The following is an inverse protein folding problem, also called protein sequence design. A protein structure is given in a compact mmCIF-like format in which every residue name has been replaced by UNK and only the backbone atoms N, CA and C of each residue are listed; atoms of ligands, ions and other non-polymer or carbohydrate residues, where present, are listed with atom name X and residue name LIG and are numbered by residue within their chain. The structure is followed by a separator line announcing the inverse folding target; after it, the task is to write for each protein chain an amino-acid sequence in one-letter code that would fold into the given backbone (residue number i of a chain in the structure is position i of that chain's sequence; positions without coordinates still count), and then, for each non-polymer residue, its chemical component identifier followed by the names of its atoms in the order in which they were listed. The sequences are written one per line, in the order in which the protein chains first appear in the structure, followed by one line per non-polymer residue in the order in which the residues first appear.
data_IF_084249175334
#
_entry.id   IF_084249175334
#
_cell.length_a   1.000
_cell.length_b   1.000
_cell.length_c   1.000
_cell.angle_alpha   90.00
_cell.angle_beta   90.00
_cell.angle_gamma   90.00
#
_symmetry.space_group_name_H-M   'P 1'
#
loop_
_entity.id
_entity.type
_entity.pdbx_description
1 polymer ?
#
# COMPACT_ATOMS: atom_id res chain seq x y z
N UNK A 1 0.91 1.64 5.20
CA UNK A 1 2.21 1.25 4.42
C UNK A 1 2.84 2.36 4.05
N UNK A 2 4.09 2.69 4.28
CA UNK A 2 4.65 4.32 3.25
C UNK A 2 4.57 4.99 2.08
N UNK A 3 3.20 4.23 1.18
CA UNK A 3 3.20 4.47 -0.10
C UNK A 3 2.30 5.96 -0.20
N UNK A 4 1.73 5.99 1.01
CA UNK A 4 1.67 7.75 0.75
C UNK A 4 3.11 8.79 0.73
N UNK A 5 3.70 8.81 1.35
CA UNK A 5 5.08 9.38 1.46
C UNK A 5 6.16 9.10 0.25
N UNK A 6 5.38 8.78 -0.82
CA UNK A 6 6.55 8.57 -2.18
C UNK A 6 7.75 8.43 -2.01
N UNK A 7 8.29 7.81 -0.88
CA UNK A 7 9.38 6.87 -0.74
C UNK A 7 9.47 5.41 -1.39
N UNK A 8 10.62 5.12 -2.26
CA UNK A 8 11.03 4.31 -2.41
C UNK A 8 12.38 3.90 -2.33
N UNK A 9 12.33 2.56 -1.96
CA UNK A 9 13.69 2.28 -2.20
C UNK A 9 14.10 1.30 -3.02
N UNK A 10 15.17 1.74 -3.75
CA UNK A 10 15.63 0.93 -5.16
C UNK A 10 17.37 0.07 -4.04
N UNK A 11 17.23 -0.88 -4.41
CA UNK A 11 18.13 -2.13 -4.14
C UNK A 11 19.05 -2.87 -5.34
N UNK A 12 20.63 -2.11 -5.38
CA UNK A 12 20.58 -3.32 -6.08
C UNK A 12 21.75 -4.34 -5.93
N UNK A 13 21.06 -5.58 -6.40
CA UNK A 13 22.06 -7.21 -5.76
C UNK A 13 22.10 -8.26 -6.57
N UNK A 14 23.38 -8.79 -6.35
CA UNK A 14 23.48 -9.86 -7.00
C UNK A 14 22.41 -11.05 -6.00
N UNK A 15 22.35 -12.00 -7.21
CA UNK A 15 20.86 -12.92 -6.49
C UNK A 15 21.53 -14.18 -6.60
N UNK A 16 21.84 -15.22 -5.77
CA UNK A 16 21.90 -16.32 -5.64
C UNK A 16 20.66 -16.92 -5.43
N UNK A 17 20.22 -18.48 -6.42
CA UNK A 17 19.20 -19.10 -6.55
C UNK A 17 19.94 -20.34 -5.98
N UNK A 18 18.92 -20.74 -4.78
CA UNK A 18 18.83 -22.44 -4.46
C UNK A 18 17.24 -23.09 -4.35
N UNK A 19 17.83 -24.17 -4.98
CA UNK A 19 16.42 -25.04 -4.69
C UNK A 19 16.04 -25.29 -2.97
N UNK A 20 14.63 -25.63 -2.80
CA UNK A 20 14.49 -25.91 -1.19
C UNK A 20 15.73 -26.96 -0.90
N UNK A 21 15.29 -28.22 -1.73
CA UNK A 21 16.71 -29.11 -0.77
C UNK A 21 18.06 -29.13 -0.29
N UNK A 22 18.67 -27.80 -1.14
CA UNK A 22 19.80 -27.24 -0.82
C UNK A 22 20.16 -26.45 0.05
N UNK A 23 18.96 -25.88 0.73
CA UNK A 23 19.56 -24.98 1.86
C UNK A 23 18.01 -25.31 2.74
N UNK A 24 17.71 -26.61 3.42
CA UNK A 24 16.51 -26.54 4.45
C UNK A 24 16.68 -25.47 6.02
N UNK A 25 17.80 -24.76 6.11
CA UNK A 25 17.61 -23.81 6.83
C UNK A 25 16.91 -22.77 6.59
N UNK A 26 17.57 -22.34 5.37
CA UNK A 26 16.58 -20.74 4.87
C UNK A 26 15.44 -21.14 4.57
N UNK A 27 15.04 -22.58 4.27
CA UNK A 27 13.32 -22.89 3.70
C UNK A 27 12.79 -22.76 5.64
N UNK A 28 13.04 -23.17 6.26
CA UNK A 28 12.41 -23.19 7.69
C UNK A 28 11.91 -21.28 7.92
N UNK A 29 13.01 -21.01 7.70
CA UNK A 29 13.08 -19.67 8.19
C UNK A 29 11.79 -18.39 7.50
N UNK A 30 11.68 -19.26 6.07
CA UNK A 30 11.29 -18.40 5.04
C UNK A 30 9.18 -19.04 5.19
N UNK A 31 8.77 -19.98 6.15
CA UNK A 31 7.62 -20.68 6.24
C UNK A 31 7.22 -20.01 7.15
N UNK A 32 5.55 -19.44 6.48
CA UNK A 32 4.68 -18.38 6.74
C UNK A 32 3.52 -19.35 7.89
N UNK A 33 3.75 -19.45 8.90
CA UNK A 33 2.97 -20.14 10.34
C UNK A 33 1.39 -20.13 9.43
N UNK A 34 0.85 -21.20 9.29
CA UNK A 34 -0.33 -21.46 8.77
C UNK A 34 -1.32 -20.94 7.41
N UNK A 35 0.35 -20.68 6.65
CA UNK A 35 -0.04 -20.56 5.00
C UNK A 35 0.34 -21.77 4.51
N UNK A 36 -0.65 -22.55 3.91
CA UNK A 36 0.16 -23.72 3.30
C UNK A 36 0.04 -23.10 1.52
N UNK A 37 1.74 -22.98 1.21
CA UNK A 37 2.41 -22.78 0.24
C UNK A 37 3.62 -24.09 0.53
N UNK A 38 3.58 -24.52 -1.01
CA UNK A 38 5.14 -25.21 -1.36
C UNK A 38 6.01 -24.25 -1.59
N UNK A 39 7.02 -24.28 -0.99
CA UNK A 39 8.22 -23.32 -1.34
C UNK A 39 9.12 -24.29 -2.07
N UNK A 40 9.48 -23.97 -3.10
CA UNK A 40 10.69 -24.55 -4.14
C UNK A 40 11.87 -24.03 -4.05
N UNK A 41 12.00 -22.86 -3.98
CA UNK A 41 13.31 -21.68 -3.79
C UNK A 41 13.23 -20.59 -3.03
N UNK A 42 14.95 -21.13 -2.72
CA UNK A 42 15.39 -19.89 -1.99
C UNK A 42 16.21 -18.89 -2.75
N UNK A 43 15.55 -17.42 -2.53
CA UNK A 43 16.80 -16.26 -3.18
C UNK A 43 17.41 -15.32 -2.47
N UNK A 44 18.53 -15.36 -2.27
CA UNK A 44 19.44 -14.94 -1.54
C UNK A 44 19.94 -13.79 -1.93
N UNK A 45 20.18 -12.64 -1.84
CA UNK A 45 20.33 -10.94 -2.14
C UNK A 45 21.54 -10.42 -1.57
N UNK A 46 22.38 -10.68 -1.95
CA UNK A 46 23.78 -9.81 -1.62
C UNK A 46 23.60 -8.47 -1.94
N UNK A 47 23.52 -7.46 -1.42
CA UNK A 47 23.13 -5.93 -1.77
C UNK A 47 24.64 -5.32 -1.85
N UNK A 48 24.46 -4.73 -3.29
CA UNK A 48 25.98 -4.19 -3.78
C UNK A 48 25.60 -2.56 -3.23
N UNK A 49 24.35 -1.81 -3.23
CA UNK A 49 24.33 -0.58 -3.19
C UNK A 49 22.82 -0.99 -3.00
N UNK A 50 22.74 0.16 -2.70
CA UNK A 50 20.57 0.79 -2.32
C UNK A 50 20.65 2.61 -2.32
N UNK A 51 19.95 3.00 -2.70
CA UNK A 51 19.19 4.57 -3.10
C UNK A 51 18.04 4.59 -2.59
N UNK A 52 17.97 5.81 -1.63
CA UNK A 52 15.96 6.11 -1.87
C UNK A 52 16.05 7.63 -2.79
N UNK A 53 15.34 6.89 -3.71
CA UNK A 53 14.64 7.82 -4.94
C UNK A 53 13.97 9.06 -4.73
N UNK A 54 13.83 10.00 -5.39
CA UNK A 54 13.84 11.12 -5.91
C UNK A 54 11.75 10.95 -5.55
N UNK A 55 11.11 11.95 -5.12
CA UNK A 55 9.67 11.27 -5.32
C UNK A 55 9.04 11.86 -6.15
N UNK A 56 9.45 12.76 -6.91
CA UNK A 56 8.84 13.50 -8.28
C UNK A 56 7.80 12.61 -9.07
N UNK A 57 8.15 11.41 -9.46
CA UNK A 57 7.24 10.49 -10.30
C UNK A 57 6.91 9.44 -9.25
N UNK A 58 6.96 9.19 -8.05
CA UNK A 58 6.15 8.34 -7.43
C UNK A 58 4.67 9.13 -7.10
N UNK A 59 3.99 8.22 -7.92
CA UNK A 59 2.05 8.49 -7.59
C UNK A 59 1.62 7.65 -5.76
N UNK A 60 1.08 8.57 -5.09
CA UNK A 60 0.60 8.14 -4.09
C UNK A 60 -0.66 7.35 -4.08
N UNK A 61 -0.50 6.12 -2.79
CA UNK A 61 -1.58 5.19 -3.07
C UNK A 61 -2.28 5.56 -1.77
N UNK A 62 -3.14 5.59 -1.49
CA UNK A 62 -4.04 6.15 -0.39
C UNK A 62 -5.51 4.72 -0.19
N UNK A 63 -5.05 4.09 0.74
CA UNK A 63 -6.51 3.17 0.90
C UNK A 63 -7.69 3.67 1.19
N UNK A 64 -8.44 2.61 1.30
CA UNK A 64 -10.27 3.83 0.69
C UNK A 64 -10.64 4.34 1.86
N UNK A 65 -10.11 3.79 3.26
CA UNK A 65 -10.38 4.39 4.15
C UNK A 65 -9.16 5.59 4.59
N UNK A 66 -8.29 5.71 4.04
CA UNK A 66 -7.54 6.90 4.43
C UNK A 66 -8.05 7.66 3.38
N UNK A 67 -8.53 7.69 2.26
CA UNK A 67 -9.35 8.86 1.54
C UNK A 67 -11.07 9.50 2.13
N UNK A 68 -11.79 8.00 2.72
CA UNK A 68 -12.60 8.70 3.67
C UNK A 68 -12.12 9.31 4.96
N UNK A 69 -11.25 9.24 5.76
CA UNK A 69 -10.95 10.12 6.58
C UNK A 69 -10.66 11.53 5.77
N UNK A 70 -9.79 11.75 5.19
CA UNK A 70 -8.83 12.92 4.34
C UNK A 70 -10.62 13.65 3.90
N UNK A 71 -11.98 13.44 3.30
CA UNK A 71 -12.44 13.30 2.82
C UNK A 71 -13.81 14.15 3.39
N UNK A 72 -13.68 13.32 5.28
CA UNK A 72 -14.65 13.63 6.31
C UNK A 72 -15.40 15.14 6.29
N UNK A 73 -15.07 16.11 6.56
CA UNK A 73 -15.39 17.20 6.51
C UNK A 73 -16.03 17.82 4.90
N UNK A 74 -15.87 17.40 4.34
CA UNK A 74 -16.24 17.63 2.70
C UNK A 74 -17.56 16.62 2.35
N UNK A 75 -17.53 15.54 2.94
CA UNK A 75 -18.72 14.99 3.25
C UNK A 75 -19.95 15.66 3.98
N UNK A 76 -19.51 16.38 5.46
CA UNK A 76 -20.24 16.65 5.77
C UNK A 76 -20.43 17.73 5.21
N UNK A 77 -20.02 18.80 4.99
CA UNK A 77 -20.09 20.29 4.64
C UNK A 77 -21.48 19.64 3.24
N UNK A 78 -20.54 18.61 2.20
CA UNK A 78 -22.28 18.47 1.29
C UNK A 78 -23.16 18.19 1.33
N UNK A 79 -23.95 17.39 2.89
CA UNK A 79 -24.52 16.53 3.28
C UNK A 79 -25.36 17.72 4.30
N UNK A 80 -24.89 18.96 4.67
CA UNK A 80 -25.48 20.01 5.12
C UNK A 80 -26.13 21.19 3.83
N UNK A 81 -25.28 21.06 2.72
CA UNK A 81 -25.58 22.12 1.88
C UNK A 81 -26.68 21.11 1.20
N UNK A 82 -26.57 19.67 0.69
CA UNK A 82 -28.17 19.24 0.07
C UNK A 82 -28.98 19.21 1.01
N UNK A 83 -29.18 19.35 2.27
CA UNK A 83 -30.35 20.00 2.94
C UNK A 83 -30.85 21.00 3.29
N UNK A 84 -30.05 21.84 3.09
CA UNK A 84 -30.52 23.68 2.60
C UNK A 84 -31.26 23.55 1.26
N UNK A 85 -30.57 23.14 0.67
CA UNK A 85 -31.28 23.40 -1.01
C UNK A 85 -32.56 22.36 -0.76
N UNK A 86 -32.34 21.07 -0.28
CA UNK A 86 -34.18 20.44 -0.22
C UNK A 86 -34.88 21.83 0.46
N UNK A 87 -34.74 21.59 1.57
CA UNK A 87 -35.95 23.10 2.57
C UNK A 87 -35.77 23.71 1.89
N UNK A 88 -34.93 24.58 1.16
CA UNK A 88 -35.34 26.11 0.37
C UNK A 88 -36.50 26.00 -1.52
N UNK A 89 -35.67 24.55 -1.84
CA UNK A 89 -36.62 23.61 -2.79
C UNK A 89 -38.36 23.89 -2.60
N UNK A 90 -38.44 23.15 -1.25
CA UNK A 90 -39.66 23.02 -0.42
C UNK A 90 -40.87 23.67 -0.61
N UNK A 91 -40.03 25.50 -0.15
CA UNK A 91 -40.26 26.59 0.68
C UNK A 91 -40.54 27.42 -0.78
N UNK A 92 -40.12 27.15 -2.22
CA UNK A 92 -40.33 27.61 -3.51
C UNK A 92 -41.36 26.86 -4.11
N UNK A 93 -41.92 25.92 -4.09
CA UNK A 93 -42.37 24.69 -4.54
C UNK A 93 -44.44 25.01 -4.55
N UNK A 94 -44.01 25.71 -2.63
CA UNK A 94 -45.26 26.36 -2.18
C UNK A 94 -45.80 27.23 -2.40
#
# INVERSE_FOLDING_TARGET
MGYANRSRLKIYARIEVNKAKDRPELMEKLRVPGYDATLERTMLLHIEAFDWNCPQHITSRFTMEEIQAMNALLYEHVAKLESELARLRQVQTN
#
